data_IF_586005165070
#
_entry.id   IF_586005165070
#
_cell.length_a   1.000
_cell.length_b   1.000
_cell.length_c   1.000
_cell.angle_alpha   90.00
_cell.angle_beta   90.00
_cell.angle_gamma   90.00
#
_symmetry.space_group_name_H-M   'P 1'
#
loop_
_entity.id
_entity.type
_entity.pdbx_description
1 polymer ?
#
# COMPACT_ATOMS: atom_id res chain seq x y z
N UNK A 1 -10.05 -4.98 6.70
CA UNK A 1 -10.04 -3.89 6.06
C UNK A 1 -9.37 -3.06 7.46
N UNK A 2 -9.95 -3.08 9.21
CA UNK A 2 -9.94 -3.00 10.05
C UNK A 2 -8.40 -2.85 10.67
N UNK A 3 -7.56 -4.14 10.48
CA UNK A 3 -6.28 -3.88 10.35
C UNK A 3 -5.61 -2.65 10.05
N UNK A 4 -5.68 -2.33 8.82
CA UNK A 4 -4.67 -1.74 8.26
C UNK A 4 -5.15 -0.43 8.44
N UNK A 5 -6.88 -0.17 8.49
CA UNK A 5 -7.24 1.53 9.21
C UNK A 5 -6.44 1.64 10.70
N UNK A 6 -6.55 0.56 11.63
CA UNK A 6 -5.73 0.83 12.97
C UNK A 6 -4.32 0.51 12.80
N UNK A 7 -3.69 0.45 11.86
CA UNK A 7 -2.42 0.45 11.45
C UNK A 7 -2.29 2.36 10.94
N UNK A 8 -2.59 2.23 10.08
CA UNK A 8 -2.20 3.68 9.93
C UNK A 8 -2.83 4.96 10.27
N UNK A 9 -3.84 4.34 11.86
CA UNK A 9 -4.37 5.83 12.32
C UNK A 9 -2.83 5.93 13.91
N UNK A 10 -2.33 4.57 13.99
CA UNK A 10 -1.11 4.22 15.04
C UNK A 10 0.14 5.13 14.13
N UNK A 11 0.18 5.68 12.99
CA UNK A 11 0.90 6.78 12.31
C UNK A 11 0.67 7.81 12.53
N UNK A 12 1.15 8.97 13.31
CA UNK A 12 1.13 10.38 13.58
C UNK A 12 0.50 10.99 12.22
N UNK A 13 1.38 10.83 11.23
CA UNK A 13 1.09 11.25 9.41
C UNK A 13 0.60 10.44 8.79
N UNK A 14 -0.17 9.12 8.79
CA UNK A 14 -0.70 8.24 8.04
C UNK A 14 -1.96 8.70 7.81
N UNK A 15 -2.23 8.65 6.71
CA UNK A 15 -3.81 9.23 5.74
C UNK A 15 -4.10 7.57 4.51
N UNK A 16 -4.90 6.98 5.83
CA UNK A 16 -5.52 6.05 4.75
C UNK A 16 -7.13 6.36 3.52
N UNK A 17 -6.96 6.13 2.74
CA UNK A 17 -8.04 6.50 1.35
C UNK A 17 -8.59 4.94 1.09
N UNK A 18 -9.73 4.71 1.26
CA UNK A 18 -10.57 3.46 0.05
C UNK A 18 -10.93 3.91 -1.06
N UNK A 19 -10.93 3.18 -2.05
CA UNK A 19 -11.88 3.85 -3.19
C UNK A 19 -12.15 2.31 -3.79
N UNK A 20 -13.15 2.57 -4.95
CA UNK A 20 -13.16 1.03 -6.14
C UNK A 20 -11.49 1.02 -6.67
N UNK A 21 -11.97 -0.08 -7.32
CA UNK A 21 -10.29 -0.39 -8.20
C UNK A 21 -10.00 1.04 -8.62
N UNK A 22 -8.58 1.13 -8.56
CA UNK A 22 -8.03 2.68 -9.68
C UNK A 22 -7.71 1.92 -10.67
N UNK A 23 -8.03 1.35 -11.54
CA UNK A 23 -7.33 0.38 -12.84
C UNK A 23 -6.43 0.68 -13.54
N UNK A 24 -5.85 2.05 -13.57
CA UNK A 24 -5.00 2.83 -13.77
C UNK A 24 -3.54 2.52 -12.55
N UNK A 25 -3.81 1.97 -11.77
CA UNK A 25 -2.56 2.48 -10.90
C UNK A 25 -2.51 1.20 -10.00
N UNK A 26 -3.55 0.60 -10.05
CA UNK A 26 -3.87 -1.03 -9.12
C UNK A 26 -4.38 -1.64 -10.33
N UNK A 27 -3.98 -2.70 -10.94
CA UNK A 27 -4.65 -4.14 -11.62
C UNK A 27 -5.29 -5.14 -10.81
N UNK A 28 -6.56 -4.25 -10.50
CA UNK A 28 -6.98 -5.38 -9.46
C UNK A 28 -7.86 -6.24 -10.54
N UNK A 29 -7.96 -7.36 -10.51
CA UNK A 29 -8.50 -8.49 -10.80
C UNK A 29 -9.74 -8.85 -10.06
N UNK A 30 -11.15 -8.86 -10.19
CA UNK A 30 -12.30 -8.83 -10.00
C UNK A 30 -11.71 -10.51 -9.52
N UNK A 31 -11.83 -10.36 -7.98
CA UNK A 31 -11.96 -11.75 -6.67
C UNK A 31 -11.42 -12.35 -6.06
N UNK A 32 -9.77 -11.88 -6.36
CA UNK A 32 -8.38 -11.98 -5.92
C UNK A 32 -7.71 -11.06 -4.43
N UNK A 33 -8.88 -10.41 -3.72
CA UNK A 33 -8.21 -9.82 -2.76
C UNK A 33 -8.48 -8.11 -3.18
N UNK A 34 -7.93 -7.41 -1.70
CA UNK A 34 -7.65 -5.71 -1.71
C UNK A 34 -6.25 -5.50 -2.13
N UNK A 35 -5.99 -4.39 -3.36
CA UNK A 35 -5.13 -3.92 -3.46
C UNK A 35 -4.78 -2.73 -2.63
N UNK A 36 -3.70 -2.12 -2.38
CA UNK A 36 -3.10 -0.82 -2.01
C UNK A 36 -2.40 -0.31 -2.63
N UNK A 37 -2.04 0.99 -2.74
CA UNK A 37 -0.97 2.04 -2.79
C UNK A 37 0.03 2.73 -1.76
N UNK A 38 1.01 2.35 -1.61
CA UNK A 38 1.63 3.11 -0.58
C UNK A 38 2.71 4.39 -0.80
N UNK A 39 2.00 5.72 -0.74
CA UNK A 39 3.11 6.56 -0.81
C UNK A 39 4.24 6.93 -0.01
N UNK A 40 5.05 6.49 0.32
CA UNK A 40 5.97 7.48 1.21
C UNK A 40 6.12 8.89 1.14
N UNK A 41 6.19 9.47 2.47
CA UNK A 41 6.11 10.90 2.78
C UNK A 41 6.67 11.72 3.67
N UNK A 42 7.09 12.66 3.60
CA UNK A 42 7.94 13.52 4.58
C UNK A 42 7.04 13.80 5.69
N UNK A 43 7.26 14.76 7.00
CA UNK A 43 6.35 14.46 8.08
C UNK A 43 5.24 16.44 7.62
N UNK A 44 5.68 16.56 6.29
CA UNK A 44 4.91 17.78 5.85
C UNK A 44 4.28 17.13 4.67
N UNK A 45 4.12 15.99 4.39
CA UNK A 45 3.25 15.52 3.50
C UNK A 45 3.81 15.36 1.90
N UNK A 46 5.33 15.78 1.78
CA UNK A 46 6.01 15.73 0.65
C UNK A 46 6.30 14.53 -0.20
N UNK A 47 5.55 13.86 -0.97
CA UNK A 47 5.88 12.20 -1.58
C UNK A 47 7.55 11.61 -1.53
N UNK A 48 7.91 10.84 -1.35
CA UNK A 48 9.25 10.50 -0.67
C UNK A 48 9.04 9.61 -1.67
N UNK A 49 10.72 9.61 -2.79
CA UNK A 49 10.36 8.01 -3.66
C UNK A 49 9.41 7.61 -4.41
N UNK A 50 9.35 6.37 -4.84
CA UNK A 50 8.34 5.48 -5.89
C UNK A 50 7.04 5.14 -4.79
N UNK A 51 6.00 4.96 -5.55
CA UNK A 51 4.78 4.37 -4.71
C UNK A 51 4.99 2.66 -4.79
N UNK A 52 5.00 2.18 -3.61
CA UNK A 52 4.77 1.29 -3.07
C UNK A 52 3.42 0.30 -3.58
N UNK A 53 3.33 -0.57 -4.27
CA UNK A 53 1.88 -0.48 -4.84
C UNK A 53 2.14 -2.46 -4.25
N UNK A 54 0.83 -2.77 -3.65
CA UNK A 54 0.43 -3.81 -2.79
C UNK A 54 -0.50 -4.70 -2.84
N UNK A 55 -0.62 -5.94 -2.96
CA UNK A 55 -1.23 -7.11 -2.83
C UNK A 55 -1.13 -8.29 -4.08
N UNK A 56 -2.29 -9.12 -4.21
CA UNK A 56 -3.30 -9.05 -3.15
C UNK A 56 -3.41 -9.73 -1.76
N UNK A 57 -4.22 -8.64 -1.03
CA UNK A 57 -4.32 -8.58 0.26
C UNK A 57 -5.25 -9.47 0.42
N UNK A 58 -5.27 -10.91 0.51
CA UNK A 58 -5.92 -11.49 0.51
C UNK A 58 -6.81 -12.15 1.87
N UNK A 59 -5.90 -12.72 2.71
CA UNK A 59 -5.87 -12.96 4.27
C UNK A 59 -6.20 -12.16 4.95
N UNK A 60 -6.75 -12.51 6.01
CA UNK A 60 -5.93 -11.85 7.52
C UNK A 60 -4.71 -11.39 7.83
N UNK A 61 -3.86 -12.58 7.66
CA UNK A 61 -2.80 -12.85 7.73
C UNK A 61 -1.95 -11.69 7.34
N UNK A 62 -2.16 -11.77 5.91
CA UNK A 62 -1.86 -10.94 4.60
C UNK A 62 -1.45 -8.64 5.21
N UNK A 63 -2.97 -8.95 5.83
CA UNK A 63 -3.30 -7.33 6.21
C UNK A 63 -2.68 -7.45 7.21
N UNK A 64 -2.19 -8.35 8.14
CA UNK A 64 -1.49 -8.28 9.43
C UNK A 64 -0.05 -7.79 9.50
N UNK A 65 0.70 -8.68 8.50
CA UNK A 65 1.72 -8.38 7.51
C UNK A 65 2.07 -6.88 7.25
N UNK A 66 1.00 -6.71 6.19
CA UNK A 66 1.29 -5.04 5.69
C UNK A 66 1.41 -4.16 7.06
N UNK A 67 -0.06 -4.39 7.73
CA UNK A 67 -0.19 -3.67 9.11
C UNK A 67 1.18 -3.23 9.35
N UNK A 68 2.19 -4.26 10.33
CA UNK A 68 2.95 -4.66 10.80
C UNK A 68 4.11 -3.77 9.82
N UNK A 69 4.43 -4.12 8.76
CA UNK A 69 5.47 -3.38 7.79
C UNK A 69 5.22 -1.91 7.75
N UNK A 70 3.88 -1.40 7.86
CA UNK A 70 3.40 0.47 7.41
C UNK A 70 3.82 0.91 8.95
N UNK A 71 3.64 0.27 10.23
CA UNK A 71 4.16 0.39 11.72
C UNK A 71 5.61 0.29 11.66
N UNK A 72 6.16 -0.35 11.33
CA UNK A 72 7.73 -0.29 11.15
C UNK A 72 8.12 1.09 10.40
N UNK A 73 7.82 1.76 9.01
CA UNK A 73 7.88 2.78 8.73
C UNK A 73 8.16 2.17 7.24
N UNK A 74 7.85 1.29 6.47
CA UNK A 74 8.21 0.76 5.31
C UNK A 74 9.60 0.41 5.00
N UNK A 75 10.12 -0.79 6.27
CA UNK A 75 11.46 -0.81 5.38
C UNK A 75 11.60 -1.63 4.48
N UNK A 76 12.69 -1.53 3.38
CA UNK A 76 13.22 -2.18 2.61
C UNK A 76 14.24 -3.33 2.54
N UNK A 77 13.50 -4.26 3.63
CA UNK A 77 14.58 -5.22 4.57
C UNK A 77 14.70 -6.64 4.00
N UNK A 78 13.20 -6.63 3.00
CA UNK A 78 12.89 -7.81 3.11
C UNK A 78 11.84 -8.41 4.41
N UNK A 79 11.28 -7.42 4.86
CA UNK A 79 10.05 -7.96 6.21
C UNK A 79 9.05 -7.92 5.34
N UNK A 80 8.65 -7.71 4.26
CA UNK A 80 7.42 -7.90 3.80
C UNK A 80 7.37 -8.98 2.34
N UNK A 81 6.71 -10.05 2.69
CA UNK A 81 6.56 -10.89 1.55
C UNK A 81 6.25 -10.46 0.14
N UNK A 82 7.21 -10.85 -0.70
CA UNK A 82 7.70 -10.51 -2.15
C UNK A 82 6.13 -10.89 -2.95
N UNK A 83 5.45 -12.21 -2.60
CA UNK A 83 4.01 -12.04 -2.82
C UNK A 83 3.13 -10.69 -2.23
N UNK A 84 3.45 -10.23 -1.63
CA UNK A 84 2.21 -9.06 -1.59
C UNK A 84 2.64 -8.05 -2.00
N UNK A 85 4.33 -7.81 -2.56
CA UNK A 85 4.71 -6.61 -3.38
C UNK A 85 3.95 -6.80 -4.68
N UNK A 86 2.58 -6.11 -5.23
CA UNK A 86 2.60 -6.13 -6.28
C UNK A 86 3.68 -5.13 -7.63
N UNK A 87 4.05 -6.58 -8.47
CA UNK A 87 4.52 -6.90 -10.01
C UNK A 87 4.49 -5.07 -10.50
N UNK A 88 5.67 -3.96 -11.04
CA UNK A 88 5.66 -3.43 -11.62
C UNK A 88 4.57 -2.93 -12.48
N UNK A 89 4.05 -1.79 -12.26
CA UNK A 89 2.80 -1.28 -13.29
C UNK A 89 3.84 -1.31 -14.46
N UNK A 90 3.45 -1.38 -15.86
CA UNK A 90 3.77 -0.50 -16.90
C UNK A 90 4.12 0.63 -17.06
N UNK A 91 4.92 1.27 -17.25
CA UNK A 91 5.83 2.91 -17.29
C UNK A 91 4.55 4.16 -17.43
N UNK A 92 3.45 4.00 -16.56
CA UNK A 92 2.65 5.45 -16.71
C UNK A 92 2.85 5.98 -15.97
N UNK A 93 3.62 7.01 -15.28
CA UNK A 93 3.68 7.84 -13.96
C UNK A 93 2.57 8.49 -14.72
N UNK A 94 1.05 8.08 -13.90
CA UNK A 94 0.15 9.34 -13.79
C UNK A 94 0.34 10.37 -13.07
N UNK A 95 0.47 11.51 -13.73
CA UNK A 95 0.28 12.61 -12.80
C UNK A 95 -0.47 13.30 -12.26
N UNK A 96 -1.09 12.97 -11.00
CA UNK A 96 -1.76 13.09 -9.82
C UNK A 96 -2.16 14.41 -9.68
N UNK A 97 -2.59 15.25 -10.08
CA UNK A 97 -2.96 16.60 -10.17
C UNK A 97 -3.52 17.26 -9.02
#
# INVERSE_FOLDING_TARGET
>A
MDVLRRAVRACSHGVMISTGCLDRFLNCRAGRGLYAAVQPCAADRRPLGVVVRLGPIATRADAEAVAAWLQAGMPDDGSLAESLLAAPAPRQVAHLN
#
